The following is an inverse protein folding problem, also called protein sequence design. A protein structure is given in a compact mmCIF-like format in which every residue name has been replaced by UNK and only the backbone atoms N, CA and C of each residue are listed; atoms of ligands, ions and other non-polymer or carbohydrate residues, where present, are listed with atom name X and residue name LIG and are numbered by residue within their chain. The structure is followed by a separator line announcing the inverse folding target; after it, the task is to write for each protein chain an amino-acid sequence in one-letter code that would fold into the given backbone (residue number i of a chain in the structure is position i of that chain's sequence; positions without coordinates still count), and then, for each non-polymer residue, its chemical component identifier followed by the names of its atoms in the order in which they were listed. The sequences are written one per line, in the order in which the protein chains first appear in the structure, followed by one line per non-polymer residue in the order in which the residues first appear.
data_IF_383274474934
#
_entry.id   IF_383274474934
#
_cell.length_a   1.000
_cell.length_b   1.000
_cell.length_c   1.000
_cell.angle_alpha   90.00
_cell.angle_beta   90.00
_cell.angle_gamma   90.00
#
_symmetry.space_group_name_H-M   'P 1'
#
loop_
_entity.id
_entity.type
_entity.pdbx_description
1 polymer ?
#
# COMPACT_ATOMS: atom_id res chain seq x y z
N UNK A 1 38.85 21.02 -14.35
CA UNK A 1 38.69 19.86 -13.64
C UNK A 1 37.24 19.70 -13.63
N UNK A 2 37.20 18.11 -14.52
CA UNK A 2 35.54 17.78 -14.17
C UNK A 2 35.53 17.32 -12.71
N UNK A 3 34.25 17.42 -12.21
CA UNK A 3 33.69 17.42 -11.15
C UNK A 3 33.41 15.59 -10.62
N UNK A 4 34.63 15.17 -10.90
CA UNK A 4 34.07 13.13 -10.69
C UNK A 4 33.16 12.64 -9.25
N UNK A 5 32.64 14.41 -8.41
CA UNK A 5 31.74 13.65 -7.40
C UNK A 5 30.15 13.22 -8.04
N UNK A 6 29.79 14.02 -9.26
CA UNK A 6 28.54 13.58 -10.17
C UNK A 6 28.76 12.14 -10.33
N UNK A 7 29.94 11.18 -10.57
CA UNK A 7 29.66 10.43 -11.13
C UNK A 7 29.38 9.12 -9.75
N UNK A 8 29.53 8.89 -8.73
CA UNK A 8 29.22 8.58 -7.45
C UNK A 8 28.23 8.44 -6.62
N UNK A 9 26.93 9.00 -7.94
CA UNK A 9 25.93 8.70 -7.09
C UNK A 9 25.29 7.17 -7.38
N UNK A 10 25.23 6.60 -6.45
CA UNK A 10 24.58 4.98 -6.72
C UNK A 10 23.34 5.31 -7.35
N UNK A 11 22.67 4.10 -7.87
CA UNK A 11 21.69 3.94 -8.35
C UNK A 11 20.49 3.75 -7.34
N UNK A 12 19.45 4.84 -7.38
CA UNK A 12 18.56 4.78 -6.52
C UNK A 12 17.77 3.54 -6.46
N UNK A 13 18.18 2.58 -6.92
CA UNK A 13 17.60 1.47 -6.80
C UNK A 13 18.28 0.11 -6.39
N UNK A 14 19.81 0.45 -6.07
CA UNK A 14 20.44 0.06 -5.22
C UNK A 14 20.47 0.47 -3.47
N UNK A 15 19.62 0.34 -3.39
CA UNK A 15 19.85 1.19 -1.82
C UNK A 15 20.90 -0.14 -0.70
N UNK A 16 22.08 0.73 -1.09
CA UNK A 16 23.53 0.00 -0.80
C UNK A 16 23.01 1.02 0.85
N UNK A 17 23.79 -0.13 2.03
CA UNK A 17 23.84 0.45 3.50
C UNK A 17 23.93 1.72 3.83
N UNK A 18 22.89 2.50 4.75
CA UNK A 18 23.61 3.17 5.77
C UNK A 18 23.78 4.48 5.31
N UNK A 19 22.89 5.30 5.03
CA UNK A 19 23.30 6.91 4.59
C UNK A 19 21.77 7.40 3.90
N UNK A 20 20.75 6.98 3.67
CA UNK A 20 20.05 7.46 2.42
C UNK A 20 19.16 8.90 3.56
N UNK A 21 19.04 8.87 4.69
CA UNK A 21 18.71 10.14 5.20
C UNK A 21 19.89 11.26 5.94
N UNK A 22 19.75 11.80 5.24
CA UNK A 22 21.21 12.73 6.28
C UNK A 22 20.32 14.18 6.53
N UNK A 23 18.99 14.20 5.98
CA UNK A 23 18.88 15.95 6.47
C UNK A 23 16.99 15.23 6.07
N UNK A 24 15.99 16.14 7.34
CA UNK A 24 14.50 16.32 6.74
C UNK A 24 13.63 16.41 5.43
N UNK A 25 14.68 16.92 4.48
CA UNK A 25 14.07 16.87 3.14
C UNK A 25 14.62 15.65 2.60
N UNK A 26 15.18 14.64 2.96
CA UNK A 26 15.33 13.22 1.82
C UNK A 26 14.36 12.71 2.35
N UNK A 27 13.53 12.97 3.27
CA UNK A 27 12.74 11.93 3.77
C UNK A 27 11.27 12.24 3.10
N UNK A 28 10.84 13.53 2.60
CA UNK A 28 10.24 13.81 1.62
C UNK A 28 10.25 13.22 0.32
N UNK A 29 11.80 13.55 -0.04
CA UNK A 29 12.05 12.87 -1.69
C UNK A 29 11.56 11.47 -1.10
N UNK A 30 11.89 10.82 -0.24
CA UNK A 30 11.93 9.24 -0.63
C UNK A 30 10.90 8.27 -0.38
N UNK A 31 9.61 9.49 0.48
CA UNK A 31 8.50 9.38 0.16
C UNK A 31 7.90 10.14 -1.28
N UNK A 32 8.09 10.71 -1.87
CA UNK A 32 7.64 11.38 -3.33
C UNK A 32 7.68 9.56 -3.99
N UNK A 33 9.02 8.88 -3.87
CA UNK A 33 8.91 7.70 -4.65
C UNK A 33 8.14 6.81 -4.04
N UNK A 34 7.46 6.75 -3.19
CA UNK A 34 6.80 6.09 -2.62
C UNK A 34 5.25 6.41 -3.25
N UNK A 35 4.84 7.59 -3.48
CA UNK A 35 3.39 8.09 -3.65
C UNK A 35 3.40 7.35 -5.25
N UNK A 36 4.38 7.59 -6.09
CA UNK A 36 4.37 6.83 -7.73
C UNK A 36 3.96 5.13 -7.47
N UNK A 37 3.89 4.47 -6.73
CA UNK A 37 3.67 3.47 -6.76
C UNK A 37 2.34 3.00 -6.14
N UNK A 38 1.37 3.75 -5.32
CA UNK A 38 -0.26 4.04 -4.98
C UNK A 38 -0.97 4.85 -5.81
N UNK A 39 -0.60 6.54 -5.91
CA UNK A 39 -0.78 7.54 -6.35
C UNK A 39 -1.22 7.43 -7.95
N UNK A 40 -1.70 7.18 -8.48
CA UNK A 40 -2.10 7.35 -10.20
C UNK A 40 -1.67 9.16 -10.32
N UNK A 41 -0.49 9.16 -11.36
CA UNK A 41 -0.21 10.74 -11.92
C UNK A 41 0.62 11.41 -11.17
N UNK A 42 1.17 10.68 -9.86
CA UNK A 42 2.39 11.23 -9.13
C UNK A 42 3.56 11.03 -9.55
N UNK A 43 3.86 12.59 -9.88
CA UNK A 43 5.51 12.53 -10.36
C UNK A 43 5.67 11.97 -11.69
N UNK A 44 4.78 11.54 -12.45
CA UNK A 44 4.82 11.07 -14.04
C UNK A 44 4.35 12.19 -14.85
N UNK A 45 5.76 12.25 -15.55
CA UNK A 45 5.30 13.29 -16.76
C UNK A 45 5.47 12.64 -18.08
N UNK A 46 4.04 11.78 -18.55
CA UNK A 46 4.09 11.60 -20.34
C UNK A 46 3.72 10.33 -20.04
N UNK A 47 3.69 9.68 -20.59
CA UNK A 47 2.57 8.68 -21.61
C UNK A 47 3.46 7.38 -21.46
N UNK A 48 4.05 7.24 -20.98
CA UNK A 48 4.88 5.68 -20.93
C UNK A 48 4.73 5.03 -19.14
N UNK A 49 3.44 4.59 -19.76
CA UNK A 49 2.29 3.53 -18.49
C UNK A 49 3.33 2.33 -18.14
N UNK A 50 4.78 2.35 -17.47
CA UNK A 50 5.25 1.68 -16.69
C UNK A 50 4.50 1.04 -15.56
N UNK A 51 4.62 -0.12 -14.92
CA UNK A 51 4.21 -0.92 -13.91
C UNK A 51 3.96 0.03 -13.00
N UNK A 52 4.93 1.01 -12.97
CA UNK A 52 4.70 1.75 -11.29
C UNK A 52 3.66 2.70 -11.07
N UNK A 53 3.17 2.98 -12.12
CA UNK A 53 1.28 3.90 -12.46
C UNK A 53 0.33 3.45 -11.53
N UNK A 54 0.66 2.55 -11.22
CA UNK A 54 -0.90 1.70 -11.61
C UNK A 54 -1.16 1.42 -9.30
N UNK A 55 -1.19 2.82 -9.23
CA UNK A 55 -2.00 2.90 -7.62
C UNK A 55 -3.43 1.54 -7.51
N UNK A 56 -3.79 0.87 -6.31
CA UNK A 56 -4.99 0.74 -6.47
C UNK A 56 -6.58 1.43 -6.81
N UNK A 57 -6.01 2.78 -6.93
CA UNK A 57 -7.15 3.97 -7.67
C UNK A 57 -6.50 4.40 -9.26
N UNK A 58 -5.26 3.84 -9.45
CA UNK A 58 -4.82 3.62 -10.37
C UNK A 58 -5.38 3.26 -12.19
N UNK A 59 -6.63 3.87 -12.31
CA UNK A 59 -7.19 3.67 -13.69
C UNK A 59 -6.25 3.85 -14.79
N UNK A 60 -5.46 2.84 -14.99
CA UNK A 60 -5.08 3.22 -16.65
C UNK A 60 -6.26 3.72 -17.65
N UNK A 61 -5.82 4.89 -18.15
CA UNK A 61 -6.80 5.44 -18.82
C UNK A 61 -7.45 4.41 -20.16
N UNK A 62 -8.70 4.26 -19.74
CA UNK A 62 -9.43 3.53 -21.13
C UNK A 62 -9.51 1.71 -20.25
N UNK A 63 -9.09 1.27 -19.38
CA UNK A 63 -8.82 -0.50 -19.35
C UNK A 63 -9.83 -0.93 -17.77
N UNK A 64 -9.61 0.24 -17.14
CA UNK A 64 -9.84 -0.30 -15.12
C UNK A 64 -11.17 0.09 -14.80
N UNK A 65 -11.73 1.28 -15.13
CA UNK A 65 -13.22 1.31 -15.17
C UNK A 65 -13.91 0.19 -15.76
N UNK A 66 -13.33 -0.15 -17.18
CA UNK A 66 -14.07 -1.15 -17.82
C UNK A 66 -14.09 -2.77 -16.96
N UNK A 67 -12.62 -2.91 -16.95
CA UNK A 67 -12.28 -4.26 -16.10
C UNK A 67 -13.05 -4.44 -14.74
N UNK A 68 -12.82 -3.22 -14.19
CA UNK A 68 -13.78 -2.99 -12.57
C UNK A 68 -15.25 -3.67 -12.98
N UNK A 69 -15.87 -2.91 -13.87
CA UNK A 69 -17.16 -3.57 -14.16
C UNK A 69 -17.59 -4.94 -14.46
N UNK A 70 -16.21 -5.61 -15.20
CA UNK A 70 -16.34 -6.39 -15.81
C UNK A 70 -16.46 -7.67 -15.09
N UNK A 71 -16.38 -7.59 -13.42
CA UNK A 71 -16.06 -8.27 -12.48
C UNK A 71 -17.34 -8.34 -11.90
N UNK A 72 -18.47 -7.35 -12.27
CA UNK A 72 -20.12 -7.12 -11.04
C UNK A 72 -20.86 -7.73 -12.48
N UNK A 73 -21.90 -7.82 -12.17
CA UNK A 73 -22.80 -7.82 -12.99
C UNK A 73 -23.78 -6.57 -13.91
N UNK A 74 -22.84 -5.06 -13.79
CA UNK A 74 -23.01 -4.40 -14.44
C UNK A 74 -22.16 -4.02 -16.35
N UNK A 75 -21.31 -5.45 -16.52
CA UNK A 75 -20.90 -5.05 -17.81
C UNK A 75 -20.79 -6.97 -18.31
N UNK A 76 -21.32 -7.10 -19.05
CA UNK A 76 -21.24 -8.47 -20.46
C UNK A 76 -19.94 -7.80 -21.14
N UNK A 77 -19.04 -8.75 -20.70
CA UNK A 77 -17.30 -8.13 -22.05
C UNK A 77 -17.64 -9.38 -22.46
N UNK A 78 -17.84 -9.38 -24.21
CA UNK A 78 -17.94 -9.89 -24.92
C UNK A 78 -16.36 -10.72 -25.63
N UNK A 79 -16.26 -11.50 -24.83
CA UNK A 79 -14.81 -12.24 -24.51
C UNK A 79 -14.44 -12.87 -23.80
N UNK A 80 -13.25 -13.63 -22.90
CA UNK A 80 -12.87 -14.17 -22.11
C UNK A 80 -13.61 -13.85 -20.46
N UNK A 81 -14.32 -14.54 -20.07
CA UNK A 81 -14.30 -14.61 -18.37
C UNK A 81 -13.46 -14.41 -17.48
N UNK A 82 -13.41 -13.11 -16.83
CA UNK A 82 -12.00 -12.96 -16.12
C UNK A 82 -12.28 -14.14 -15.04
N UNK A 83 -10.82 -14.95 -14.91
CA UNK A 83 -10.51 -15.91 -14.35
C UNK A 83 -10.76 -15.90 -12.62
N UNK A 84 -11.38 -14.62 -12.14
CA UNK A 84 -12.24 -14.71 -10.54
C UNK A 84 -13.45 -15.04 -10.70
N UNK A 85 -14.43 -14.62 -11.77
CA UNK A 85 -15.37 -14.72 -12.12
C UNK A 85 -15.59 -16.15 -12.76
N UNK A 86 -14.49 -16.90 -13.47
CA UNK A 86 -14.90 -18.36 -14.03
C UNK A 86 -13.72 -19.33 -13.03
N UNK A 87 -14.21 -19.04 -12.03
CA UNK A 87 -13.36 -19.59 -10.54
C UNK A 87 -12.05 -20.55 -11.30
N UNK A 88 -11.12 -19.84 -11.88
CA UNK A 88 -10.04 -20.10 -12.33
C UNK A 88 -8.41 -19.01 -12.14
N UNK A 89 -8.90 -18.29 -10.73
CA UNK A 89 -7.88 -17.54 -10.18
C UNK A 89 -7.19 -18.71 -9.08
N UNK A 90 -5.88 -18.80 -9.74
CA UNK A 90 -5.26 -19.61 -8.78
C UNK A 90 -3.78 -18.92 -8.46
N UNK A 91 -2.68 -19.64 -7.85
CA UNK A 91 -1.86 -19.49 -7.51
C UNK A 91 -0.71 -18.68 -8.69
N UNK A 92 -0.36 -18.89 -10.09
CA UNK A 92 0.33 -18.49 -10.72
C UNK A 92 -0.32 -16.97 -11.43
N UNK A 93 -1.72 -17.02 -10.92
CA UNK A 93 -2.50 -15.30 -11.36
C UNK A 93 -2.08 -13.98 -10.08
N UNK A 94 -2.20 -14.90 -8.57
CA UNK A 94 -1.62 -14.24 -7.56
C UNK A 94 -0.37 -13.88 -7.27
N UNK A 95 1.06 -14.74 -7.92
CA UNK A 95 2.42 -14.75 -7.41
C UNK A 95 2.97 -14.60 -8.80
N UNK A 96 2.29 -13.78 -9.84
CA UNK A 96 2.70 -13.10 -10.80
C UNK A 96 4.14 -12.30 -10.42
N UNK A 97 5.11 -12.53 -11.27
CA UNK A 97 6.26 -11.69 -10.64
C UNK A 97 5.96 -10.13 -11.19
N UNK A 98 4.65 -9.88 -11.76
CA UNK A 98 4.30 -8.21 -11.98
C UNK A 98 4.35 -7.97 -10.90
N UNK A 99 4.66 -6.40 -10.96
CA UNK A 99 4.83 -5.56 -9.84
C UNK A 99 3.25 -5.46 -8.91
N UNK A 100 1.90 -5.28 -9.60
CA UNK A 100 1.00 -5.05 -9.65
C UNK A 100 0.21 -6.46 -9.05
N UNK A 101 1.09 -7.62 -8.47
CA UNK A 101 0.29 -8.99 -8.45
C UNK A 101 0.28 -8.97 -7.10
N UNK A 102 -0.90 -9.12 -5.65
CA UNK A 102 -1.29 -9.32 -5.25
C UNK A 102 -0.32 -9.40 -4.07
N UNK A 103 0.48 -10.28 -4.47
CA UNK A 103 1.65 -11.30 -3.68
C UNK A 103 3.19 -10.10 -3.54
N UNK A 104 2.66 -9.21 -4.23
CA UNK A 104 4.10 -8.70 -4.50
C UNK A 104 4.64 -7.45 -2.84
N UNK A 105 5.96 -7.69 -2.68
CA UNK A 105 6.05 -7.16 -1.55
C UNK A 105 7.26 -5.87 -1.29
N UNK A 106 7.74 -5.81 -2.88
CA UNK A 106 8.86 -4.82 -2.86
C UNK A 106 8.13 -3.48 -2.65
N UNK A 107 6.93 -3.05 -2.83
CA UNK A 107 6.20 -1.58 -2.01
C UNK A 107 6.13 -1.66 -0.67
N UNK A 108 5.83 -2.53 0.20
CA UNK A 108 5.77 -2.70 1.52
C UNK A 108 7.84 -2.66 1.81
N UNK A 109 7.97 -3.35 1.48
CA UNK A 109 9.90 -3.10 1.84
C UNK A 109 10.03 -1.93 2.01
N UNK A 110 9.82 -0.66 0.86
CA UNK A 110 10.16 0.41 0.42
C UNK A 110 9.57 1.51 1.75
N UNK A 111 8.63 0.90 2.16
CA UNK A 111 7.68 1.73 3.37
C UNK A 111 8.03 1.56 4.76
N UNK A 112 8.11 0.14 4.43
CA UNK A 112 9.40 -0.62 6.05
C UNK A 112 10.49 0.04 6.06
N UNK A 113 11.52 0.25 5.33
CA UNK A 113 12.43 0.56 5.25
C UNK A 113 12.50 2.35 5.47
N UNK A 114 11.64 3.04 5.27
CA UNK A 114 11.14 4.72 5.36
C UNK A 114 10.88 4.49 6.80
N UNK A 115 9.95 3.64 7.57
CA UNK A 115 9.74 3.35 8.90
C UNK A 115 10.71 3.18 9.79
N UNK A 116 11.83 2.43 9.47
CA UNK A 116 12.74 1.89 9.98
C UNK A 116 13.86 2.85 10.20
N UNK A 117 14.22 4.09 9.31
CA UNK A 117 15.13 4.47 8.98
C UNK A 117 14.77 6.26 9.54
N UNK A 118 13.72 6.70 9.43
CA UNK A 118 13.16 8.33 9.59
C UNK A 118 13.16 8.70 10.66
N UNK A 119 13.79 7.98 11.82
CA UNK A 119 14.31 8.81 12.71
C UNK A 119 15.25 9.12 12.93
N UNK A 120 16.50 8.33 12.24
CA UNK A 120 17.80 8.76 11.94
C UNK A 120 18.48 10.19 12.13
N UNK A 121 17.14 11.13 10.90
CA UNK A 121 17.86 12.20 10.82
C UNK A 121 17.10 13.52 11.65
N UNK A 122 16.48 13.23 12.75
CA UNK A 122 16.31 14.14 14.06
C UNK A 122 14.77 13.54 14.75
N UNK A 123 14.43 14.19 15.63
CA UNK A 123 13.62 14.02 16.54
C UNK A 123 12.38 13.18 16.04
N UNK A 124 12.01 11.57 16.60
CA UNK A 124 11.06 11.29 15.65
C UNK A 124 9.36 11.97 16.07
N UNK A 125 9.25 12.39 17.46
CA UNK A 125 8.33 13.55 17.63
C UNK A 125 7.88 14.84 16.58
N UNK A 126 8.72 15.60 16.31
CA UNK A 126 8.86 16.47 14.94
C UNK A 126 8.51 15.60 13.65
N UNK A 127 9.12 14.36 13.42
CA UNK A 127 8.96 13.88 12.18
C UNK A 127 7.85 12.54 12.17
N UNK A 128 7.22 12.91 12.72
CA UNK A 128 5.53 12.07 12.52
C UNK A 128 4.94 12.16 11.54
N UNK A 129 5.14 13.93 10.84
CA UNK A 129 4.14 13.93 9.61
C UNK A 129 4.86 12.89 8.43
N UNK A 130 5.96 13.17 8.32
CA UNK A 130 6.50 11.86 7.60
C UNK A 130 6.34 10.30 7.55
N UNK A 131 6.61 9.93 9.12
CA UNK A 131 5.88 8.78 9.48
C UNK A 131 4.27 8.32 8.98
N UNK A 132 3.59 9.25 9.35
CA UNK A 132 2.13 9.52 8.97
C UNK A 132 1.93 9.17 7.31
N UNK A 133 2.57 9.50 6.56
CA UNK A 133 2.24 9.37 5.31
C UNK A 133 2.79 7.30 4.59
N UNK A 134 3.87 7.28 5.58
CA UNK A 134 4.26 6.13 5.20
C UNK A 134 3.33 4.80 6.17
N UNK A 135 2.82 5.14 6.91
CA UNK A 135 1.92 3.84 7.63
C UNK A 135 0.62 3.91 6.85
N UNK A 136 0.10 5.17 6.10
CA UNK A 136 -1.02 5.50 5.46
C UNK A 136 -0.98 4.49 4.25
N UNK A 137 0.04 4.24 3.83
CA UNK A 137 0.79 3.96 2.58
C UNK A 137 1.07 1.97 3.36
N UNK A 138 1.44 2.18 4.31
CA UNK A 138 1.35 0.48 4.56
C UNK A 138 0.07 0.00 4.99
N UNK A 139 -0.68 0.18 5.60
CA UNK A 139 -2.03 0.50 5.41
C UNK A 139 -2.98 0.14 4.41
N UNK A 140 -2.77 0.78 3.38
CA UNK A 140 -2.95 0.69 2.10
C UNK A 140 -2.59 -0.86 1.20
N UNK A 141 -1.19 -0.73 1.12
CA UNK A 141 -0.97 -2.20 1.09
C UNK A 141 -1.32 -3.36 1.94
N UNK A 142 -1.28 -3.25 2.92
CA UNK A 142 -2.49 -4.37 3.46
C UNK A 142 -3.73 -4.63 2.74
N UNK A 143 -4.49 -3.72 3.17
CA UNK A 143 -5.83 -3.36 2.61
C UNK A 143 -5.97 -3.89 1.69
N UNK A 144 -5.03 -3.85 0.26
CA UNK A 144 -5.05 -4.72 -0.94
C UNK A 144 -4.75 -5.86 -0.76
N UNK A 145 -3.87 -6.29 0.16
CA UNK A 145 -3.77 -7.69 0.06
C UNK A 145 -4.37 -8.41 0.65
N UNK A 146 -5.25 -7.54 1.87
CA UNK A 146 -6.92 -8.19 2.30
C UNK A 146 -7.45 -9.07 1.30
N UNK A 147 -7.64 -7.50 0.76
CA UNK A 147 -9.34 -7.79 -0.01
C UNK A 147 -8.53 -8.84 -1.17
N UNK A 148 -7.40 -9.37 -1.68
CA UNK A 148 -6.90 -10.14 -2.68
C UNK A 148 -6.93 -11.44 -2.05
N UNK A 149 -6.20 -11.24 -1.26
CA UNK A 149 -5.48 -13.28 -0.44
C UNK A 149 -6.01 -13.38 0.23
N UNK A 150 -6.68 -12.44 1.15
CA UNK A 150 -7.12 -12.69 2.57
C UNK A 150 -5.92 -12.68 3.43
N UNK A 151 -5.62 -13.92 4.45
CA UNK A 151 -4.40 -13.67 5.54
C UNK A 151 -3.24 -13.36 4.54
N UNK A 152 -2.30 -12.67 5.58
CA UNK A 152 -0.85 -12.33 4.55
C UNK A 152 -0.19 -12.31 5.82
N UNK A 153 1.15 -12.39 5.76
CA UNK A 153 2.31 -12.86 6.78
C UNK A 153 2.37 -10.79 7.10
N UNK A 154 2.49 -10.46 8.31
CA UNK A 154 2.77 -9.04 8.58
C UNK A 154 3.92 -9.08 8.92
N UNK A 155 4.79 -8.20 8.18
CA UNK A 155 6.07 -7.67 7.71
C UNK A 155 6.27 -6.07 8.63
N UNK A 156 7.20 -6.29 9.36
CA UNK A 156 7.45 -4.91 10.41
C UNK A 156 9.18 -4.19 9.63
N UNK A 157 9.48 -5.14 9.17
CA UNK A 157 11.35 -5.01 8.87
C UNK A 157 11.53 -5.01 8.09
N UNK A 158 12.69 -4.78 7.59
CA UNK A 158 13.58 -4.98 5.85
C UNK A 158 13.88 -6.61 6.08
N UNK A 159 13.14 -6.94 5.39
CA UNK A 159 13.82 -8.44 5.16
C UNK A 159 14.58 -9.06 3.70
N UNK A 160 15.97 -9.47 4.31
CA UNK A 160 17.01 -10.39 3.29
C UNK A 160 16.17 -11.58 2.62
N UNK A 161 16.93 -12.40 2.05
CA UNK A 161 16.77 -13.38 1.82
C UNK A 161 16.50 -14.86 2.73
N UNK A 162 17.52 -14.70 3.16
CA UNK A 162 17.32 -14.86 4.32
C UNK A 162 16.99 -15.51 6.15
N UNK A 163 15.64 -13.87 5.44
CA UNK A 163 15.19 -13.67 6.94
C UNK A 163 13.79 -14.92 7.01
N UNK A 164 13.60 -15.22 8.32
CA UNK A 164 12.91 -16.22 8.59
C UNK A 164 11.41 -15.77 8.27
N UNK A 165 11.18 -14.92 8.70
CA UNK A 165 9.71 -14.41 8.21
C UNK A 165 9.24 -14.46 6.95
N UNK A 166 10.23 -14.82 5.84
CA UNK A 166 9.70 -14.94 4.51
C UNK A 166 8.76 -16.20 4.71
N UNK A 167 9.01 -17.33 4.96
CA UNK A 167 8.67 -18.32 5.29
C UNK A 167 7.58 -18.47 6.66
N UNK A 168 7.52 -17.59 7.30
CA UNK A 168 6.30 -17.43 8.43
C UNK A 168 4.74 -18.12 8.27
N UNK A 169 4.04 -18.12 9.19
CA UNK A 169 2.71 -18.28 8.72
C UNK A 169 2.14 -17.29 8.32
N UNK A 170 0.99 -17.32 7.37
CA UNK A 170 -0.13 -16.07 7.51
C UNK A 170 -0.31 -15.50 8.88
N UNK A 171 -0.81 -14.09 8.93
CA UNK A 171 -1.38 -13.58 10.20
C UNK A 171 -2.77 -13.81 10.48
N UNK A 172 -3.38 -14.38 11.55
CA UNK A 172 -5.42 -14.24 11.34
C UNK A 172 -5.26 -13.19 10.99
N UNK A 173 -6.78 -13.37 10.52
CA UNK A 173 -7.21 -12.14 9.85
C UNK A 173 -7.49 -11.09 11.05
N UNK A 174 -7.99 -11.36 11.83
CA UNK A 174 -8.50 -10.91 13.23
C UNK A 174 -7.41 -9.81 13.22
N UNK A 175 -6.45 -10.01 13.25
CA UNK A 175 -4.79 -9.98 14.12
C UNK A 175 -4.34 -8.66 12.76
N UNK A 176 -4.34 -8.63 11.60
CA UNK A 176 -4.12 -8.54 10.37
C UNK A 176 -5.30 -7.21 10.41
N UNK A 177 -6.30 -7.51 10.38
CA UNK A 177 -7.50 -6.40 10.35
C UNK A 177 -7.09 -5.36 11.76
N UNK A 178 -7.08 -5.39 13.01
CA UNK A 178 -6.52 -4.39 13.77
C UNK A 178 -4.85 -4.20 13.81
N UNK A 179 -3.58 -4.52 12.95
CA UNK A 179 -2.33 -3.54 12.70
C UNK A 179 -2.75 -2.46 11.58
N UNK A 180 -3.48 -3.29 10.68
CA UNK A 180 -4.05 -2.14 9.08
C UNK A 180 -4.96 -0.72 9.98
N UNK A 181 -5.76 -1.12 11.08
CA UNK A 181 -6.38 -0.16 11.57
C UNK A 181 -5.71 1.04 12.69
N UNK A 182 -4.63 0.10 13.04
CA UNK A 182 -3.43 0.77 14.20
C UNK A 182 -2.38 2.11 13.01
N UNK A 183 -2.39 1.63 11.42
CA UNK A 183 -1.48 2.41 10.74
C UNK A 183 -2.34 3.44 9.96
N UNK A 184 -4.25 3.19 10.52
CA UNK A 184 -4.75 4.28 9.56
C UNK A 184 -4.84 5.55 10.89
N UNK A 185 -4.83 5.25 12.26
CA UNK A 185 -5.08 5.47 13.02
C UNK A 185 -3.80 6.32 13.26
N UNK A 186 -2.57 5.85 13.33
CA UNK A 186 -1.67 6.57 13.55
C UNK A 186 -1.70 8.10 12.38
N UNK A 187 -1.43 7.52 11.02
CA UNK A 187 -1.80 8.63 10.13
C UNK A 187 -2.75 9.48 10.48
N UNK A 188 -4.27 9.18 10.65
CA UNK A 188 -4.59 10.23 10.93
C UNK A 188 -4.63 11.23 12.00
N UNK A 189 -3.96 10.54 13.14
CA UNK A 189 -3.72 11.39 14.15
C UNK A 189 -2.76 12.59 14.20
N UNK A 190 -1.69 12.45 13.20
CA UNK A 190 -0.48 12.63 13.05
C UNK A 190 -0.17 13.31 11.27
N UNK A 191 -1.02 13.00 10.51
CA UNK A 191 -1.18 13.94 9.22
C UNK A 191 -1.86 14.97 9.33
N UNK A 192 -1.57 16.26 8.32
CA UNK A 192 -1.86 17.49 8.93
C UNK A 192 -3.20 17.46 8.05
N UNK A 193 -4.29 18.61 8.58
CA UNK A 193 -5.36 18.74 7.42
C UNK A 193 -5.05 19.38 6.22
N UNK A 194 -6.09 19.52 5.59
CA UNK A 194 -6.33 19.98 4.17
C UNK A 194 -5.91 21.17 4.32
N UNK A 195 -5.55 21.33 3.97
CA UNK A 195 -4.76 22.81 3.59
C UNK A 195 -4.51 23.19 2.12
N UNK A 196 -5.30 22.66 1.30
CA UNK A 196 -5.60 23.33 -0.30
C UNK A 196 -4.00 22.84 -1.14
N UNK A 197 -3.09 22.55 -0.62
CA UNK A 197 -1.81 21.96 -0.78
C UNK A 197 -2.25 20.56 -2.01
N UNK A 198 -2.45 21.00 -3.00
CA UNK A 198 -2.31 20.00 -3.89
C UNK A 198 -1.39 18.55 -3.85
N UNK A 199 -1.34 17.22 -3.94
CA UNK A 199 -0.58 16.57 -4.03
C UNK A 199 -0.31 15.33 -2.81
N UNK A 200 -0.66 15.55 -1.75
CA UNK A 200 -0.08 14.71 -0.80
C UNK A 200 -1.41 14.08 0.09
N UNK A 201 -1.18 13.42 0.90
CA UNK A 201 -2.15 12.65 1.71
C UNK A 201 -2.03 13.41 3.11
N UNK A 202 -3.27 13.53 3.21
CA UNK A 202 -4.03 14.52 3.85
C UNK A 202 -4.87 13.64 5.35
N UNK A 203 -5.23 14.15 6.55
CA UNK A 203 -5.99 13.23 7.11
C UNK A 203 -7.28 13.11 7.04
N UNK A 204 -7.86 13.89 5.98
CA UNK A 204 -9.46 13.72 5.26
C UNK A 204 -9.40 12.43 4.51
N UNK A 205 -8.18 12.28 3.86
CA UNK A 205 -8.10 11.09 2.78
C UNK A 205 -7.65 9.61 3.27
N UNK A 206 -6.66 9.71 4.70
CA UNK A 206 -6.79 8.88 5.58
C UNK A 206 -8.05 7.91 6.52
N UNK A 207 -9.08 9.01 6.69
CA UNK A 207 -10.31 8.98 7.25
C UNK A 207 -10.92 8.62 5.95
N UNK A 208 -11.04 8.73 5.01
CA UNK A 208 -11.61 8.09 4.04
C UNK A 208 -11.29 6.76 3.67
N UNK A 209 -10.25 6.34 3.67
CA UNK A 209 -9.79 5.02 3.09
C UNK A 209 -9.56 4.51 4.73
N UNK A 210 -9.53 4.66 5.50
CA UNK A 210 -10.03 3.91 6.66
C UNK A 210 -11.69 3.44 6.91
N UNK A 211 -12.89 4.28 6.23
CA UNK A 211 -13.75 4.07 6.58
C UNK A 211 -14.51 3.31 5.59
N UNK A 212 -13.71 3.40 4.32
CA UNK A 212 -13.81 2.03 3.07
C UNK A 212 -13.80 1.08 3.63
N UNK A 213 -12.50 0.95 4.09
CA UNK A 213 -11.26 -0.03 4.80
C UNK A 213 -12.36 -0.88 5.74
N UNK A 214 -13.22 -0.16 6.50
CA UNK A 214 -14.09 -0.56 7.41
C UNK A 214 -15.29 -1.20 6.95
N UNK A 215 -15.96 -0.73 6.20
CA UNK A 215 -17.45 -0.98 5.21
C UNK A 215 -16.79 -2.31 5.16
N UNK A 216 -15.69 -2.60 3.90
CA UNK A 216 -15.13 -3.48 3.21
C UNK A 216 -15.64 -4.68 4.45
N UNK A 217 -14.30 -4.66 5.50
CA UNK A 217 -14.55 -5.69 6.11
C UNK A 217 -15.37 -5.98 7.16
N UNK A 218 -16.46 -4.83 7.45
CA UNK A 218 -17.09 -5.21 8.20
C UNK A 218 -18.52 -5.97 7.66
N UNK A 219 -18.57 -5.56 6.73
CA UNK A 219 -19.76 -6.26 5.50
C UNK A 219 -19.39 -7.46 5.34
N UNK A 220 -17.57 -7.93 4.90
CA UNK A 220 -17.43 -9.21 5.03
C UNK A 220 -17.64 -9.98 6.25
N UNK A 221 -17.02 -9.90 7.18
CA UNK A 221 -17.72 -10.52 8.31
C UNK A 221 -18.98 -10.88 8.49
N UNK A 222 -20.04 -9.64 7.98
CA UNK A 222 -21.50 -9.97 8.00
C UNK A 222 -21.52 -11.01 6.97
N UNK A 223 -21.10 -11.09 6.26
CA UNK A 223 -22.23 -12.16 5.43
C UNK A 223 -21.06 -13.58 5.11
N UNK A 224 -19.39 -13.32 5.48
CA UNK A 224 -19.05 -14.58 5.94
C UNK A 224 -19.16 -15.27 7.00
N UNK A 225 -20.44 -15.94 7.22
CA UNK A 225 -20.44 -16.48 8.52
C UNK A 225 -19.56 -17.74 8.79
N UNK A 226 -19.18 -18.30 7.29
CA UNK A 226 -18.42 -19.79 8.04
C UNK A 226 -16.35 -18.99 8.88
N UNK A 227 -16.49 -18.05 8.91
CA UNK A 227 -15.47 -17.76 9.67
C UNK A 227 -15.89 -17.18 10.53
N UNK A 228 -17.24 -17.16 11.43
CA UNK A 228 -17.31 -16.58 12.94
C UNK A 228 -16.59 -15.58 13.27
N UNK A 229 -16.57 -14.62 12.59
CA UNK A 229 -16.14 -13.19 12.93
C UNK A 229 -17.67 -12.33 12.70
N UNK A 230 -18.30 -12.59 12.83
CA UNK A 230 -20.22 -11.69 12.86
C UNK A 230 -20.18 -10.72 13.75
N UNK A 231 -19.66 -11.13 15.34
CA UNK A 231 -19.81 -10.41 16.41
C UNK A 231 -18.82 -9.32 16.40
N UNK A 232 -18.09 -9.11 15.45
CA UNK A 232 -17.21 -7.98 15.24
C UNK A 232 -17.41 -7.00 13.89
N UNK A 233 -18.37 -7.22 13.23
CA UNK A 233 -18.42 -7.15 12.03
C UNK A 233 -19.56 -5.40 12.18
N UNK A 234 -20.78 -5.45 13.53
CA UNK A 234 -21.15 -4.21 13.61
C UNK A 234 -20.28 -2.92 13.90
N UNK A 235 -19.45 -3.62 15.07
CA UNK A 235 -18.63 -2.61 15.35
C UNK A 235 -16.95 -1.94 14.35
N UNK A 236 -16.73 -2.53 12.97
CA UNK A 236 -15.81 -1.95 11.91
C UNK A 236 -17.46 -1.04 11.36
N UNK A 237 -18.53 -1.81 10.87
CA UNK A 237 -19.22 -0.59 10.17
C UNK A 237 -19.58 0.70 11.15
N UNK A 238 -19.37 0.31 12.05
CA UNK A 238 -19.59 2.00 13.21
C UNK A 238 -18.89 2.64 12.62
N UNK A 239 -17.50 2.66 12.25
CA UNK A 239 -16.45 3.19 11.89
C UNK A 239 -15.94 3.66 10.30
N UNK A 240 -17.50 3.10 9.84
CA UNK A 240 -17.23 3.46 8.54
C UNK A 240 -18.03 5.05 7.72
#
# INVERSE_FOLDING_TARGET
SCNDDFMQRDPIDDMADGTFFTKEADLQLYLDGIYRYYVYGHGVSGTNNTSHDKGFLAVKAGSQIIFGDAFSDNTVYAGNIDAKLGGTYDTPNTASKNFDAPWQWEKLRKVNYFLNHYAEVGDPETLKKYAAQAYFFKAWDYYIKLVALGEVPWLDKELDTSSPELYGSRMPRTELVTNILKCFDFAIENLEDNDNSCGYINKDMALFLKARFCLFEGTFRKYHTELNLQSTANELLGMS
#
